data_IF_562249671668
#
_entry.id   IF_562249671668
#
_cell.length_a   1.000
_cell.length_b   1.000
_cell.length_c   1.000
_cell.angle_alpha   90.00
_cell.angle_beta   90.00
_cell.angle_gamma   90.00
#
_symmetry.space_group_name_H-M   'P 1'
#
loop_
_entity.id
_entity.type
_entity.pdbx_description
1 polymer ?
#
# COMPACT_ATOMS: atom_id res chain seq x y z
N UNK A 1 -66.13 -34.14 28.99
CA UNK A 1 -65.20 -34.70 29.72
C UNK A 1 -64.08 -33.62 29.15
N UNK A 2 -63.43 -33.04 30.53
CA UNK A 2 -62.20 -32.88 30.77
C UNK A 2 -61.13 -32.46 29.71
N UNK A 3 -60.83 -31.17 29.28
CA UNK A 3 -59.52 -30.94 28.81
C UNK A 3 -58.69 -31.45 29.48
N UNK A 4 -57.13 -31.97 29.17
CA UNK A 4 -55.81 -31.50 29.69
C UNK A 4 -55.32 -31.67 28.52
N UNK A 5 -53.67 -30.61 28.75
CA UNK A 5 -53.25 -30.19 28.28
C UNK A 5 -51.53 -31.06 28.54
N UNK A 6 -51.12 -31.03 27.95
CA UNK A 6 -49.45 -31.79 28.44
C UNK A 6 -48.61 -30.25 27.82
N UNK A 7 -48.60 -29.68 28.71
CA UNK A 7 -46.83 -28.52 28.70
C UNK A 7 -46.43 -29.08 29.15
N UNK A 8 -44.90 -29.42 28.42
CA UNK A 8 -43.44 -29.87 29.55
C UNK A 8 -42.89 -28.47 29.22
N UNK A 9 -42.52 -27.85 30.49
CA UNK A 9 -42.07 -26.57 30.90
C UNK A 9 -40.56 -27.29 31.51
N UNK A 10 -39.74 -26.26 31.31
CA UNK A 10 -38.52 -26.98 32.43
C UNK A 10 -38.03 -26.42 33.86
N UNK A 11 -38.29 -26.97 34.61
CA UNK A 11 -37.85 -26.47 35.96
C UNK A 11 -36.91 -27.31 36.64
N UNK A 12 -35.65 -27.22 37.76
CA UNK A 12 -35.24 -26.33 38.28
C UNK A 12 -33.65 -26.41 38.25
N UNK A 13 -32.79 -25.36 38.83
CA UNK A 13 -32.66 -24.87 40.02
C UNK A 13 -31.80 -25.33 40.66
N UNK A 14 -30.36 -25.00 41.03
CA UNK A 14 -29.49 -24.95 42.65
C UNK A 14 -28.27 -24.89 41.93
N UNK A 15 -26.88 -23.80 42.67
CA UNK A 15 -26.76 -23.03 43.29
C UNK A 15 -25.47 -22.20 43.26
N UNK A 16 -25.47 -20.86 43.93
CA UNK A 16 -24.45 -20.10 44.32
C UNK A 16 -23.35 -20.74 45.06
N UNK A 17 -22.10 -20.11 44.99
CA UNK A 17 -21.11 -20.02 45.24
C UNK A 17 -20.24 -18.72 44.90
N UNK A 18 -19.53 -18.04 45.99
CA UNK A 18 -19.13 -16.76 45.03
C UNK A 18 -17.62 -17.31 45.86
N UNK A 19 -16.72 -17.01 45.14
CA UNK A 19 -14.96 -17.28 44.84
C UNK A 19 -13.88 -15.97 44.80
N UNK A 20 -14.20 -14.86 45.28
CA UNK A 20 -13.12 -13.54 44.71
C UNK A 20 -11.96 -14.13 45.05
N UNK A 21 -10.74 -14.37 44.29
CA UNK A 21 -9.53 -14.69 44.72
C UNK A 21 -8.92 -13.37 44.12
N UNK A 22 -8.73 -12.25 44.89
CA UNK A 22 -7.80 -11.19 44.46
C UNK A 22 -6.37 -11.88 44.93
N UNK A 23 -5.63 -11.88 44.03
CA UNK A 23 -3.69 -11.98 43.91
C UNK A 23 -3.29 -10.42 43.04
N UNK A 24 -3.39 -9.52 44.46
CA UNK A 24 -2.03 -8.66 43.49
C UNK A 24 -0.85 -9.42 43.28
N UNK A 25 -0.52 -8.72 42.25
CA UNK A 25 0.98 -8.59 41.96
C UNK A 25 1.27 -7.31 40.52
N UNK A 26 1.59 -6.30 41.18
CA UNK A 26 1.96 -5.53 40.26
C UNK A 26 2.93 -5.51 40.10
N UNK A 27 3.49 -5.65 38.34
CA UNK A 27 4.82 -5.57 37.77
C UNK A 27 4.18 -4.70 37.01
N UNK A 28 4.29 -3.50 37.48
CA UNK A 28 5.09 -2.69 36.85
C UNK A 28 6.11 -2.53 36.01
N UNK A 29 6.39 -3.00 34.58
CA UNK A 29 7.82 -2.37 33.77
C UNK A 29 7.94 -1.12 33.53
N UNK A 30 9.13 -0.44 34.83
CA UNK A 30 9.27 0.58 34.88
C UNK A 30 10.10 0.47 33.72
N UNK A 31 10.16 0.70 32.71
CA UNK A 31 11.28 1.44 32.00
C UNK A 31 11.64 2.74 32.62
N UNK A 32 13.08 2.67 32.69
CA UNK A 32 13.74 3.92 33.14
C UNK A 32 14.45 3.71 32.17
N UNK A 33 14.58 4.60 31.13
CA UNK A 33 15.02 5.26 29.41
C UNK A 33 15.95 6.64 30.76
N UNK A 34 16.88 6.59 31.20
CA UNK A 34 17.89 7.66 31.49
C UNK A 34 17.82 8.19 30.42
N UNK A 35 17.83 9.28 30.22
CA UNK A 35 17.85 10.20 29.34
C UNK A 35 19.46 10.88 29.03
N UNK A 36 20.05 10.69 28.03
CA UNK A 36 21.15 10.87 27.93
C UNK A 36 21.04 12.72 27.76
N UNK A 37 22.09 13.34 27.89
CA UNK A 37 21.87 15.10 27.39
C UNK A 37 22.67 15.20 26.11
N UNK A 38 22.19 15.84 25.41
CA UNK A 38 22.32 16.69 24.07
C UNK A 38 23.90 17.01 24.35
N UNK A 39 25.23 16.36 23.29
CA UNK A 39 25.93 17.58 23.02
C UNK A 39 25.75 18.43 21.83
N UNK A 40 25.60 19.72 22.15
CA UNK A 40 25.62 20.97 21.66
C UNK A 40 26.30 21.29 20.06
N UNK A 41 25.74 21.96 18.98
CA UNK A 41 26.88 21.83 17.60
C UNK A 41 27.83 22.85 17.92
N UNK A 42 28.87 22.38 17.32
CA UNK A 42 30.33 23.00 17.42
C UNK A 42 30.43 24.37 15.87
N UNK A 43 30.28 25.05 16.44
CA UNK A 43 30.42 26.54 15.27
C UNK A 43 31.66 26.50 15.08
N UNK A 44 31.71 26.93 13.36
CA UNK A 44 32.82 26.73 12.70
C UNK A 44 32.73 28.58 12.60
N UNK A 45 34.23 29.07 11.85
CA UNK A 45 34.56 30.23 11.84
C UNK A 45 34.03 30.68 11.43
N UNK A 46 33.41 31.99 11.54
CA UNK A 46 33.33 33.59 10.40
C UNK A 46 34.05 33.61 9.43
N UNK A 47 33.35 33.65 8.47
CA UNK A 47 34.07 34.46 7.42
C UNK A 47 33.67 35.85 7.69
N UNK A 48 34.70 36.23 7.51
CA UNK A 48 34.53 37.85 7.21
C UNK A 48 34.88 37.90 5.63
N UNK A 49 33.60 39.02 5.36
CA UNK A 49 33.74 39.80 4.11
C UNK A 49 32.83 40.80 4.18
N UNK A 50 33.83 42.39 4.19
CA UNK A 50 34.54 43.10 3.34
C UNK A 50 33.30 44.07 2.83
N UNK A 51 33.07 45.01 3.96
CA UNK A 51 32.22 46.15 3.62
C UNK A 51 32.49 46.78 2.19
N UNK A 52 31.72 46.98 1.30
CA UNK A 52 31.99 48.68 0.54
C UNK A 52 30.45 48.93 -0.11
N UNK A 53 29.88 49.95 0.39
CA UNK A 53 28.89 50.42 -0.16
C UNK A 53 28.96 51.92 -1.19
N UNK A 54 27.99 51.80 -1.87
CA UNK A 54 27.85 53.04 -2.72
C UNK A 54 28.51 53.03 -4.65
N UNK A 55 28.24 53.61 -5.69
CA UNK A 55 27.51 53.61 -6.61
C UNK A 55 27.21 53.65 -7.33
N UNK A 56 26.16 53.52 -8.92
CA UNK A 56 25.49 54.37 -9.78
C UNK A 56 26.45 54.63 -11.06
N UNK A 57 26.06 54.04 -12.13
CA UNK A 57 25.81 54.94 -13.70
C UNK A 57 25.24 53.99 -14.36
N UNK A 58 24.19 55.00 -15.27
CA UNK A 58 23.09 54.22 -16.07
C UNK A 58 24.10 54.74 -17.30
N UNK A 59 23.85 54.04 -17.93
CA UNK A 59 24.47 53.97 -19.52
C UNK A 59 23.63 52.91 -21.00
N UNK A 60 22.62 53.95 -20.98
CA UNK A 60 22.01 53.01 -22.28
C UNK A 60 22.84 53.03 -23.51
N UNK A 61 22.29 51.89 -24.26
CA UNK A 61 22.87 51.84 -25.64
C UNK A 61 21.96 51.79 -26.47
N UNK A 62 21.76 53.00 -27.15
CA UNK A 62 20.93 52.98 -28.20
C UNK A 62 20.94 51.82 -29.16
N UNK A 63 19.49 51.26 -29.48
CA UNK A 63 19.50 50.04 -30.55
C UNK A 63 19.33 50.59 -32.04
N UNK A 64 20.74 50.23 -32.47
CA UNK A 64 20.81 50.51 -33.84
C UNK A 64 20.04 49.49 -34.89
N UNK A 65 18.81 49.79 -35.21
CA UNK A 65 18.41 49.25 -36.15
C UNK A 65 18.68 48.84 -37.72
N UNK A 66 19.86 48.19 -38.12
CA UNK A 66 19.24 48.19 -39.25
C UNK A 66 20.06 46.46 -39.99
N UNK A 67 19.33 45.79 -41.06
CA UNK A 67 19.95 44.91 -41.60
C UNK A 67 19.57 43.28 -41.54
N UNK A 68 18.48 42.79 -41.35
CA UNK A 68 18.43 41.72 -42.22
C UNK A 68 19.68 40.93 -43.14
N UNK A 69 20.01 39.97 -42.71
CA UNK A 69 20.89 38.79 -43.90
C UNK A 69 20.87 37.60 -42.86
N UNK A 70 20.29 36.60 -43.67
CA UNK A 70 20.02 35.59 -43.54
C UNK A 70 21.28 34.66 -43.10
N UNK A 71 20.77 34.12 -41.34
CA UNK A 71 21.62 32.89 -41.51
C UNK A 71 20.65 31.93 -40.63
N UNK A 72 20.57 30.90 -41.67
CA UNK A 72 20.46 29.57 -41.19
C UNK A 72 21.10 28.67 -39.84
N UNK A 73 21.06 29.54 -38.78
CA UNK A 73 21.48 28.43 -37.67
C UNK A 73 20.70 27.56 -37.16
N UNK A 74 21.46 26.59 -38.13
CA UNK A 74 21.22 24.79 -37.35
C UNK A 74 21.13 24.96 -36.27
N UNK A 75 20.68 24.53 -34.98
CA UNK A 75 20.79 24.25 -33.98
C UNK A 75 21.70 23.51 -33.31
N UNK A 76 23.16 24.16 -32.90
CA UNK A 76 24.85 23.21 -32.79
C UNK A 76 24.55 22.52 -31.66
N UNK A 77 23.68 21.09 -32.02
CA UNK A 77 23.35 20.44 -31.01
C UNK A 77 25.05 19.99 -30.23
N UNK A 78 25.11 20.57 -29.22
CA UNK A 78 26.18 20.72 -27.80
C UNK A 78 25.99 18.71 -27.75
N UNK A 79 26.67 17.63 -28.76
CA UNK A 79 27.14 16.80 -28.26
C UNK A 79 27.62 16.64 -26.88
N UNK A 80 26.48 16.95 -25.19
CA UNK A 80 27.57 16.55 -24.17
C UNK A 80 27.85 15.18 -24.37
N UNK A 81 29.32 15.09 -24.20
CA UNK A 81 29.85 13.85 -24.32
C UNK A 81 29.23 13.37 -22.91
N UNK A 82 28.73 12.96 -22.15
CA UNK A 82 28.26 12.46 -21.31
C UNK A 82 30.12 11.85 -20.56
N UNK A 83 30.29 12.13 -19.68
CA UNK A 83 32.29 12.04 -18.97
C UNK A 83 31.38 10.97 -18.24
N UNK A 84 32.52 10.40 -18.12
CA UNK A 84 33.25 8.91 -17.32
C UNK A 84 32.13 9.58 -16.08
N UNK A 85 30.97 8.64 -15.69
CA UNK A 85 30.53 8.05 -14.43
C UNK A 85 30.92 7.88 -13.56
N UNK A 86 30.79 9.10 -12.92
CA UNK A 86 31.63 9.34 -11.31
C UNK A 86 30.98 8.31 -10.65
N UNK A 87 32.05 6.85 -10.30
CA UNK A 87 31.41 5.78 -9.74
C UNK A 87 30.94 6.22 -8.23
N UNK A 88 31.03 7.15 -7.77
CA UNK A 88 30.51 7.92 -6.29
C UNK A 88 29.76 8.38 -6.50
N UNK A 89 29.01 9.03 -7.30
CA UNK A 89 27.88 9.79 -7.38
C UNK A 89 26.67 8.64 -7.92
N UNK A 90 27.34 7.32 -8.52
CA UNK A 90 25.99 6.65 -8.91
C UNK A 90 25.50 5.88 -7.61
N UNK A 91 27.01 5.36 -6.73
CA UNK A 91 26.75 4.94 -5.54
C UNK A 91 26.23 6.20 -4.30
N UNK A 92 25.76 7.25 -4.17
CA UNK A 92 25.06 8.01 -4.04
C UNK A 92 23.26 8.03 -3.89
N UNK A 93 23.81 8.14 -5.82
CA UNK A 93 22.80 7.93 -6.14
C UNK A 93 21.30 6.90 -5.51
N UNK A 94 22.35 5.60 -6.30
CA UNK A 94 21.72 4.70 -5.67
C UNK A 94 21.26 4.07 -4.03
N UNK A 95 21.96 5.12 -3.08
CA UNK A 95 21.65 4.90 -1.88
C UNK A 95 20.23 6.10 -1.34
N UNK A 96 20.27 7.06 -2.20
CA UNK A 96 19.03 8.00 -2.51
C UNK A 96 17.83 7.77 -2.72
N UNK A 97 18.21 6.77 -3.62
CA UNK A 97 16.23 6.11 -4.81
C UNK A 97 16.26 5.36 -3.20
N UNK A 98 17.22 4.66 -2.81
CA UNK A 98 16.57 3.88 -1.40
C UNK A 98 16.62 4.15 -0.54
N UNK A 99 16.88 5.43 0.06
CA UNK A 99 16.10 6.27 1.04
C UNK A 99 14.69 6.69 0.65
N UNK A 100 14.32 7.15 -0.81
CA UNK A 100 13.50 7.79 -1.41
C UNK A 100 12.20 7.03 -1.32
N UNK A 101 12.76 5.31 -1.74
CA UNK A 101 11.87 4.11 -1.69
C UNK A 101 11.10 3.79 -0.71
N UNK A 102 12.51 3.96 0.54
CA UNK A 102 11.66 3.99 2.06
C UNK A 102 10.53 4.82 3.00
N UNK A 103 10.82 6.11 2.19
CA UNK A 103 10.22 6.99 2.72
C UNK A 103 8.44 7.15 2.15
N UNK A 104 8.77 6.51 0.58
CA UNK A 104 7.57 6.02 -0.03
C UNK A 104 6.82 5.48 0.58
N UNK A 105 6.69 4.74 1.07
CA UNK A 105 5.95 3.66 1.61
C UNK A 105 5.12 4.24 2.98
N UNK A 106 6.07 5.49 3.66
CA UNK A 106 4.80 5.91 4.68
C UNK A 106 3.39 6.79 4.10
N UNK A 107 3.85 6.88 2.90
CA UNK A 107 3.10 7.62 2.02
C UNK A 107 1.90 6.82 1.37
N UNK A 108 0.83 7.14 2.40
CA UNK A 108 -0.11 5.77 2.22
C UNK A 108 -1.34 6.40 1.54
N UNK A 109 -1.36 7.86 1.11
CA UNK A 109 -2.52 7.75 -0.01
C UNK A 109 -1.78 8.72 -1.39
N UNK A 110 -2.38 7.88 -2.52
CA UNK A 110 -2.10 8.21 -3.65
C UNK A 110 -2.81 9.24 -4.17
N UNK A 111 -1.91 10.65 -4.48
CA UNK A 111 -2.26 12.01 -4.90
C UNK A 111 -2.65 11.84 -6.39
N UNK A 112 -4.02 12.28 -6.83
CA UNK A 112 -4.17 12.54 -8.67
C UNK A 112 -3.81 14.12 -8.77
N UNK A 113 -3.66 14.38 -9.95
CA UNK A 113 -4.11 15.75 -10.54
C UNK A 113 -5.40 16.05 -10.79
N UNK A 114 -5.00 17.72 -9.77
CA UNK A 114 -6.04 17.98 -9.60
C UNK A 114 -6.59 18.15 -7.77
N UNK A 115 -6.32 17.26 -7.52
CA UNK A 115 -6.34 17.15 -5.88
C UNK A 115 -5.71 18.12 -5.46
N UNK A 116 -6.77 19.36 -4.50
CA UNK A 116 -6.13 20.24 -3.78
C UNK A 116 -6.06 19.67 -2.79
N UNK A 117 -4.94 19.94 -1.82
CA UNK A 117 -4.39 19.95 -0.76
C UNK A 117 -4.10 20.89 0.21
N UNK A 118 -5.15 20.90 1.47
CA UNK A 118 -4.19 21.37 2.77
C UNK A 118 -2.64 21.01 3.51
N UNK A 119 -1.88 22.29 3.84
CA UNK A 119 -1.01 21.64 5.02
C UNK A 119 -1.31 20.82 5.96
N UNK A 120 -2.51 20.39 6.93
CA UNK A 120 -3.18 19.59 7.21
C UNK A 120 -3.21 18.10 6.76
N UNK A 121 -3.92 18.15 5.27
CA UNK A 121 -3.36 16.75 4.71
C UNK A 121 -2.05 15.87 4.34
N UNK A 122 -0.91 16.62 4.76
CA UNK A 122 0.37 16.01 4.89
C UNK A 122 0.37 15.25 6.25
N UNK A 123 -0.34 15.48 7.26
CA UNK A 123 -0.39 14.98 8.66
C UNK A 123 0.00 13.53 9.05
N UNK A 124 0.53 13.03 9.73
CA UNK A 124 0.42 11.17 10.07
C UNK A 124 -1.12 10.98 10.21
N UNK A 125 -1.54 11.83 10.92
CA UNK A 125 -2.97 11.93 11.28
C UNK A 125 -4.06 11.56 10.07
N UNK A 126 -4.41 12.26 9.44
CA UNK A 126 -4.48 12.23 7.83
C UNK A 126 -4.32 10.85 7.12
N UNK A 127 -2.72 10.51 6.88
CA UNK A 127 -2.16 9.79 6.52
C UNK A 127 -2.58 8.58 6.79
N UNK A 128 -2.54 8.35 7.57
CA UNK A 128 -3.10 6.79 8.56
C UNK A 128 -4.72 6.69 8.31
N UNK A 129 -5.52 7.51 8.29
CA UNK A 129 -7.04 7.69 7.41
C UNK A 129 -7.08 6.80 6.16
N UNK A 130 -6.11 7.27 5.23
CA UNK A 130 -5.64 6.52 3.79
C UNK A 130 -5.26 5.68 3.91
N UNK A 131 -5.19 5.27 4.71
CA UNK A 131 -4.34 2.94 4.88
C UNK A 131 -5.39 2.37 4.24
N UNK A 132 -5.36 1.91 3.22
CA UNK A 132 -6.39 1.32 2.19
C UNK A 132 -6.47 -0.16 2.74
N UNK A 133 -7.78 -0.55 3.18
CA UNK A 133 -8.64 -1.89 3.73
C UNK A 133 -8.66 -2.52 2.40
N UNK A 134 -7.93 -3.82 2.75
CA UNK A 134 -7.88 -4.80 1.36
C UNK A 134 -9.50 -5.34 1.35
N UNK A 135 -10.22 -5.32 1.51
CA UNK A 135 -11.52 -5.75 1.03
C UNK A 135 -12.11 -4.12 0.06
N UNK A 136 -12.25 -5.20 -1.28
CA UNK A 136 -13.22 -4.08 -1.74
C UNK A 136 -14.99 -4.04 -1.17
N UNK A 137 -14.97 -2.52 -1.90
CA UNK A 137 -16.53 -2.25 -1.18
C UNK A 137 -17.71 -2.68 -1.62
N UNK A 138 -17.36 -3.45 -3.03
CA UNK A 138 -18.81 -3.90 -4.02
C UNK A 138 -18.09 -5.59 -4.22
N UNK A 139 -19.51 -6.11 -3.78
CA UNK A 139 -18.63 -7.56 -4.66
C UNK A 139 -18.76 -7.70 -6.12
N UNK A 140 -17.15 -8.16 -6.46
CA UNK A 140 -17.19 -8.73 -8.01
C UNK A 140 -18.40 -9.12 -8.54
N UNK A 141 -19.02 -10.05 -8.25
CA UNK A 141 -20.05 -11.08 -8.86
C UNK A 141 -21.71 -10.49 -9.00
N UNK A 142 -21.67 -9.19 -8.27
CA UNK A 142 -23.23 -8.81 -8.20
C UNK A 142 -22.41 -7.48 -9.16
N UNK A 143 -21.26 -6.47 -9.22
CA UNK A 143 -20.94 -5.76 -9.88
C UNK A 143 -21.02 -6.22 -12.06
N UNK A 144 -20.20 -7.88 -12.23
CA UNK A 144 -20.43 -8.38 -13.00
C UNK A 144 -21.57 -9.13 -13.85
N UNK A 145 -22.19 -9.22 -12.97
CA UNK A 145 -23.84 -9.76 -13.14
C UNK A 145 -23.64 -10.97 -13.69
N UNK A 146 -22.80 -11.70 -12.21
CA UNK A 146 -22.63 -13.26 -12.94
C UNK A 146 -23.20 -14.08 -11.41
N UNK A 147 -23.40 -15.50 -11.63
CA UNK A 147 -23.97 -16.34 -11.11
C UNK A 147 -22.92 -17.25 -10.37
N UNK A 148 -22.11 -16.83 -9.58
CA UNK A 148 -20.55 -18.01 -8.86
C UNK A 148 -21.19 -19.28 -9.10
N UNK A 149 -22.31 -20.05 -9.08
CA UNK A 149 -22.10 -21.36 -9.31
C UNK A 149 -21.92 -21.91 -10.80
N UNK A 150 -22.22 -20.96 -11.33
CA UNK A 150 -22.23 -21.42 -13.07
C UNK A 150 -20.83 -21.63 -13.80
N UNK A 151 -19.91 -21.18 -12.84
CA UNK A 151 -18.18 -20.76 -12.78
C UNK A 151 -17.63 -21.79 -12.59
N UNK A 152 -18.21 -22.97 -11.78
CA UNK A 152 -17.47 -24.09 -11.73
C UNK A 152 -15.86 -24.68 -12.50
N UNK A 153 -16.44 -24.68 -14.12
CA UNK A 153 -15.73 -24.74 -14.67
C UNK A 153 -14.38 -23.59 -15.08
N UNK A 154 -14.72 -23.00 -14.66
CA UNK A 154 -13.18 -22.13 -14.72
C UNK A 154 -12.36 -21.63 -13.43
N UNK A 155 -11.29 -22.93 -13.60
CA UNK A 155 -10.46 -22.83 -12.65
C UNK A 155 -9.55 -21.75 -12.29
N UNK A 156 -9.59 -20.39 -13.46
CA UNK A 156 -9.11 -19.19 -13.20
C UNK A 156 -9.66 -18.83 -11.89
N UNK A 157 -11.46 -18.24 -12.16
CA UNK A 157 -11.83 -17.68 -10.90
C UNK A 157 -12.10 -18.00 -10.15
N UNK A 158 -11.99 -19.72 -9.89
CA UNK A 158 -12.23 -20.48 -8.32
C UNK A 158 -10.88 -20.38 -7.86
N UNK A 159 -10.14 -20.12 -8.55
CA UNK A 159 -8.39 -20.31 -7.63
C UNK A 159 -8.46 -18.84 -7.35
N UNK A 160 -8.86 -17.69 -7.81
CA UNK A 160 -9.06 -16.57 -6.94
C UNK A 160 -9.43 -16.92 -5.04
N UNK A 161 -10.08 -17.22 -4.82
CA UNK A 161 -11.18 -17.84 -4.14
C UNK A 161 -10.85 -18.82 -3.22
N UNK A 162 -9.68 -19.45 -3.19
CA UNK A 162 -8.47 -20.60 -2.38
C UNK A 162 -7.78 -19.96 -2.24
N UNK A 163 -7.09 -20.16 -1.19
CA UNK A 163 -5.33 -19.76 -0.22
C UNK A 163 -4.35 -20.66 -1.09
N UNK A 164 -2.87 -20.42 -1.11
CA UNK A 164 -2.25 -21.26 -1.60
C UNK A 164 -1.98 -22.29 -1.57
N UNK A 165 -2.84 -23.28 -0.07
CA UNK A 165 -3.09 -24.43 0.68
C UNK A 165 -4.42 -24.92 0.22
N UNK A 166 -4.98 -24.39 -0.83
CA UNK A 166 -6.34 -25.01 -1.35
C UNK A 166 -7.72 -24.87 -0.39
N UNK A 167 -7.38 -24.13 1.01
CA UNK A 167 -8.74 -23.58 1.15
C UNK A 167 -9.56 -22.28 0.87
N UNK A 168 -10.61 -22.35 1.14
CA UNK A 168 -11.77 -21.30 0.50
C UNK A 168 -11.34 -20.27 1.81
N UNK A 169 -11.48 -19.15 0.93
CA UNK A 169 -10.91 -17.94 1.58
C UNK A 169 -12.25 -17.39 2.48
N UNK A 170 -12.00 -16.86 3.60
CA UNK A 170 -13.10 -16.31 4.30
C UNK A 170 -13.81 -15.38 4.27
N UNK A 171 -14.89 -14.95 4.33
CA UNK A 171 -15.66 -13.71 3.60
C UNK A 171 -14.52 -12.43 3.91
N UNK A 172 -14.24 -12.49 5.06
CA UNK A 172 -13.08 -11.30 5.07
C UNK A 172 -12.39 -10.96 4.59
N UNK A 173 -11.71 -11.73 3.84
CA UNK A 173 -10.48 -11.66 2.81
C UNK A 173 -11.13 -12.03 1.22
N UNK A 174 -12.21 -12.50 0.76
CA UNK A 174 -12.51 -11.92 -0.22
C UNK A 174 -13.68 -10.72 -0.56
N UNK A 175 -14.25 -10.13 0.41
CA UNK A 175 -15.13 -9.07 0.30
C UNK A 175 -16.50 -9.35 -0.36
N UNK A 176 -16.66 -10.35 -0.39
CA UNK A 176 -17.89 -11.19 -0.98
C UNK A 176 -19.31 -10.71 0.13
N UNK A 177 -20.65 -10.50 -0.72
CA UNK A 177 -22.00 -10.77 0.16
C UNK A 177 -21.89 -11.91 0.52
N UNK A 178 -22.38 -11.97 1.45
CA UNK A 178 -22.64 -13.82 2.48
C UNK A 178 -23.69 -14.82 1.24
N UNK A 179 -24.41 -14.18 0.60
CA UNK A 179 -25.28 -15.22 -0.55
C UNK A 179 -24.06 -15.44 -1.58
N UNK A 180 -23.33 -14.70 -2.11
CA UNK A 180 -22.61 -15.55 -3.19
C UNK A 180 -20.95 -15.66 -2.39
N UNK A 181 -20.69 -15.47 -1.17
CA UNK A 181 -20.06 -16.53 -0.88
C UNK A 181 -20.34 -17.77 -0.21
N UNK A 182 -21.89 -18.17 -0.71
CA UNK A 182 -22.08 -19.58 -0.11
C UNK A 182 -22.15 -20.33 -1.58
N UNK A 183 -22.41 -19.48 -2.31
CA UNK A 183 -22.09 -19.34 -3.90
C UNK A 183 -20.91 -20.15 -4.77
N UNK A 184 -20.22 -19.62 -3.88
CA UNK A 184 -18.57 -19.68 -4.23
C UNK A 184 -18.08 -20.54 -3.83
N UNK A 185 -18.33 -20.99 -2.85
CA UNK A 185 -18.23 -22.31 -1.92
C UNK A 185 -18.47 -23.39 -2.35
N UNK A 186 -19.48 -23.08 -2.60
CA UNK A 186 -20.26 -24.23 -3.21
C UNK A 186 -19.69 -24.90 -4.49
N UNK A 187 -19.44 -23.90 -5.50
CA UNK A 187 -18.62 -24.15 -6.67
C UNK A 187 -17.57 -24.37 -6.77
N UNK A 188 -16.75 -23.76 -5.48
CA UNK A 188 -15.37 -24.52 -5.59
C UNK A 188 -15.04 -25.93 -5.19
N UNK A 189 -16.37 -26.71 -4.29
CA UNK A 189 -16.59 -28.01 -3.33
C UNK A 189 -17.04 -28.92 -4.69
N UNK A 190 -18.02 -28.33 -5.59
CA UNK A 190 -18.08 -29.03 -6.85
C UNK A 190 -17.07 -29.36 -7.67
N UNK A 191 -16.49 -28.72 -8.14
CA UNK A 191 -15.41 -28.27 -9.12
C UNK A 191 -14.18 -29.39 -8.47
N UNK A 192 -13.53 -28.95 -7.06
CA UNK A 192 -12.76 -30.14 -6.78
C UNK A 192 -13.48 -31.44 -6.67
N UNK A 193 -14.72 -32.01 -6.44
CA UNK A 193 -15.56 -33.29 -6.19
C UNK A 193 -15.92 -33.47 -7.13
N UNK A 194 -15.18 -33.13 -8.70
CA UNK A 194 -15.53 -33.54 -10.04
C UNK A 194 -14.36 -33.73 -10.54
N UNK A 195 -12.99 -33.41 -10.00
CA UNK A 195 -11.53 -33.57 -9.99
C UNK A 195 -11.25 -32.17 -11.31
N UNK A 196 -11.57 -31.40 -11.09
CA UNK A 196 -11.55 -30.20 -12.13
C UNK A 196 -10.37 -29.53 -11.53
N UNK A 197 -10.53 -29.05 -10.04
CA UNK A 197 -9.13 -28.78 -9.48
C UNK A 197 -8.81 -29.34 -8.86
N UNK A 198 -7.52 -28.93 -8.22
CA UNK A 198 -6.70 -29.84 -6.40
C UNK A 198 -7.25 -29.11 -5.21
N UNK A 199 -7.31 -30.18 -4.63
CA UNK A 199 -7.33 -29.92 -2.94
C UNK A 199 -6.52 -28.80 -2.50
N UNK A 200 -5.29 -29.42 -2.47
CA UNK A 200 -4.33 -28.84 -1.78
C UNK A 200 -3.70 -27.67 -2.70
N UNK A 201 -3.66 -27.34 -3.50
CA UNK A 201 -2.93 -25.89 -3.58
C UNK A 201 -3.80 -25.37 -4.68
N UNK A 202 -3.72 -24.26 -5.37
CA UNK A 202 -4.00 -23.52 -6.65
C UNK A 202 -3.89 -24.36 -7.87
N UNK A 203 -4.30 -24.23 -8.73
CA UNK A 203 -4.58 -24.90 -10.25
C UNK A 203 -2.67 -24.67 -10.84
N UNK A 204 -2.46 -25.95 -11.10
CA UNK A 204 -0.72 -25.89 -11.53
C UNK A 204 -0.78 -24.55 -12.73
N UNK A 205 -1.56 -24.47 -13.98
CA UNK A 205 -1.82 -23.62 -14.76
C UNK A 205 -1.47 -22.45 -14.21
N UNK A 206 -2.64 -21.69 -13.20
CA UNK A 206 -2.42 -20.59 -12.59
C UNK A 206 -1.25 -20.51 -11.52
N UNK A 207 -0.13 -21.34 -11.20
CA UNK A 207 1.03 -21.51 -10.97
C UNK A 207 2.03 -20.81 -12.07
N UNK A 208 1.96 -21.40 -12.91
CA UNK A 208 2.67 -21.43 -14.24
C UNK A 208 2.79 -20.01 -14.65
N UNK A 209 1.17 -19.68 -14.78
CA UNK A 209 0.87 -18.25 -15.52
C UNK A 209 1.64 -17.06 -14.24
N UNK A 210 1.22 -17.26 -13.16
CA UNK A 210 2.22 -16.47 -11.74
C UNK A 210 3.28 -16.81 -12.25
N UNK A 211 4.64 -17.72 -12.48
CA UNK A 211 5.39 -17.55 -11.86
C UNK A 211 5.94 -16.64 -13.42
N UNK A 212 5.31 -16.95 -14.66
CA UNK A 212 5.98 -16.74 -15.78
C UNK A 212 5.55 -14.75 -15.72
N UNK A 213 4.47 -14.44 -14.72
CA UNK A 213 4.24 -13.34 -15.33
C UNK A 213 5.30 -12.38 -14.00
N UNK A 214 5.72 -13.09 -12.93
CA UNK A 214 6.90 -12.86 -12.13
C UNK A 214 8.28 -12.48 -12.60
N UNK A 215 8.47 -13.33 -13.81
CA UNK A 215 10.08 -13.51 -14.26
C UNK A 215 10.17 -12.27 -15.39
N UNK A 216 8.87 -12.19 -16.33
CA UNK A 216 8.72 -11.13 -17.20
C UNK A 216 8.46 -9.74 -16.65
N UNK A 217 7.99 -9.47 -15.51
CA UNK A 217 7.81 -8.06 -14.74
C UNK A 217 9.10 -7.99 -13.98
N UNK A 218 9.84 -8.93 -13.80
CA UNK A 218 11.70 -8.19 -13.68
C UNK A 218 12.24 -7.82 -14.14
N UNK A 219 12.06 -7.47 -15.29
CA UNK A 219 12.72 -7.12 -16.80
C UNK A 219 12.86 -5.48 -17.09
N UNK A 220 11.86 -4.71 -15.89
CA UNK A 220 12.19 -3.09 -16.74
C UNK A 220 12.66 -2.52 -15.47
N UNK A 221 13.99 -2.52 -15.74
CA UNK A 221 14.96 -1.31 -15.29
C UNK A 221 14.82 -0.45 -16.35
#
# INVERSE_FOLDING_TARGET
MALHLFSWSPLRTVGSAFGSVSAAASVACRWNSTAAPNPAPQRGPRSRYRTWGEPISIISPSIDFSLIGGFNAAPKVYNRRRGPVDRRRFLEEQRAQSESRALERFQTREWKAGDLYAPHDLSPAEMKKWRKRYSPSTDAFDALNLNPLDLYKNFSVMSEYITSMGRIKHRNMTGLRPVNQRKISKAIRRAVGLGLMPSVHRHPEVLAAEARSRMEGGSGY
#
